data_IF_959001080103
#
_entry.id   IF_959001080103
#
_cell.length_a   1.000
_cell.length_b   1.000
_cell.length_c   1.000
_cell.angle_alpha   90.00
_cell.angle_beta   90.00
_cell.angle_gamma   90.00
#
_symmetry.space_group_name_H-M   'P 1'
#
loop_
_entity.id
_entity.type
_entity.pdbx_description
1 polymer ?
#
# COMPACT_ATOMS: atom_id res chain seq x y z
N UNK A 1 -20.31 24.19 -55.92
CA UNK A 1 -19.13 25.18 -55.14
C UNK A 1 -19.88 25.74 -53.70
N UNK A 2 -18.90 24.67 -52.71
CA UNK A 2 -19.51 24.36 -51.57
C UNK A 2 -18.90 25.23 -50.25
N UNK A 3 -19.93 26.51 -49.99
CA UNK A 3 -19.59 27.48 -48.85
C UNK A 3 -19.66 27.02 -47.77
N UNK A 4 -18.39 26.56 -46.95
CA UNK A 4 -18.34 26.18 -46.26
C UNK A 4 -18.83 27.32 -44.64
N UNK A 5 -19.47 27.68 -44.12
CA UNK A 5 -19.74 29.11 -43.24
C UNK A 5 -18.82 28.93 -42.01
N UNK A 6 -17.60 29.72 -42.44
CA UNK A 6 -16.27 29.38 -40.86
C UNK A 6 -16.63 29.60 -39.81
N UNK A 7 -18.18 30.48 -39.55
CA UNK A 7 -18.36 31.08 -38.56
C UNK A 7 -18.65 29.26 -37.57
N UNK A 8 -19.22 28.70 -37.56
CA UNK A 8 -19.59 27.37 -37.40
C UNK A 8 -18.45 26.47 -36.42
N UNK A 9 -17.03 26.62 -37.10
CA UNK A 9 -16.16 25.74 -36.56
C UNK A 9 -15.84 26.40 -35.35
N UNK A 10 -15.96 27.88 -34.35
CA UNK A 10 -15.09 28.03 -33.26
C UNK A 10 -16.16 27.19 -32.48
N UNK A 11 -17.73 26.73 -32.51
CA UNK A 11 -18.36 26.24 -31.57
C UNK A 11 -18.26 24.94 -30.92
N UNK A 12 -16.95 23.80 -32.32
CA UNK A 12 -16.61 22.87 -32.05
C UNK A 12 -15.35 22.99 -31.15
N UNK A 13 -14.66 24.06 -31.26
CA UNK A 13 -13.50 24.24 -30.23
C UNK A 13 -13.88 24.04 -28.65
N UNK A 14 -14.47 24.84 -28.68
CA UNK A 14 -15.56 24.97 -26.88
C UNK A 14 -15.75 23.61 -26.52
N UNK A 15 -16.61 23.22 -27.75
CA UNK A 15 -16.92 21.57 -26.60
C UNK A 15 -16.16 20.32 -26.58
N UNK A 16 -14.89 20.35 -27.49
CA UNK A 16 -13.38 19.84 -26.94
C UNK A 16 -12.89 20.08 -26.15
N UNK A 17 -12.77 21.37 -25.60
CA UNK A 17 -12.02 21.92 -24.73
C UNK A 17 -12.85 21.90 -23.00
N UNK A 18 -14.20 21.41 -23.25
CA UNK A 18 -14.61 21.39 -22.40
C UNK A 18 -14.88 19.89 -21.68
N UNK A 19 -14.89 18.84 -22.82
CA UNK A 19 -14.58 17.84 -22.87
C UNK A 19 -13.29 16.52 -21.63
N UNK A 20 -12.17 17.25 -22.42
CA UNK A 20 -11.21 17.63 -22.35
C UNK A 20 -10.77 18.08 -20.35
N UNK A 21 -11.16 19.07 -19.93
CA UNK A 21 -11.16 19.62 -19.29
C UNK A 21 -12.05 18.65 -17.83
N UNK A 22 -12.88 18.61 -17.96
CA UNK A 22 -13.33 17.44 -17.21
C UNK A 22 -13.48 15.91 -16.83
N UNK A 23 -12.72 15.17 -17.94
CA UNK A 23 -11.94 13.92 -18.12
C UNK A 23 -10.54 14.09 -17.58
N UNK A 24 -9.66 14.91 -17.62
CA UNK A 24 -8.40 15.02 -17.19
C UNK A 24 -7.96 15.50 -15.72
N UNK A 25 -8.97 16.35 -15.15
CA UNK A 25 -9.49 16.33 -13.81
C UNK A 25 -9.57 15.10 -12.93
N UNK A 26 -10.80 14.64 -13.39
CA UNK A 26 -11.17 13.50 -12.61
C UNK A 26 -10.30 12.24 -12.65
N UNK A 27 -9.40 11.75 -13.72
CA UNK A 27 -8.46 10.81 -14.00
C UNK A 27 -7.16 11.21 -12.84
N UNK A 28 -6.67 12.35 -12.99
CA UNK A 28 -5.86 12.91 -12.23
C UNK A 28 -5.69 13.13 -11.04
N UNK A 29 -6.80 12.95 -10.88
CA UNK A 29 -7.10 13.08 -9.24
C UNK A 29 -7.45 11.58 -8.83
N UNK A 30 -7.99 10.35 -9.28
CA UNK A 30 -7.78 9.22 -9.61
C UNK A 30 -6.58 8.52 -9.33
N UNK A 31 -5.50 8.94 -9.81
CA UNK A 31 -4.46 8.48 -9.79
C UNK A 31 -3.32 9.47 -8.86
N UNK A 32 -3.89 10.03 -8.64
CA UNK A 32 -3.31 10.85 -7.42
C UNK A 32 -3.60 10.24 -5.86
N UNK A 33 -4.96 10.09 -5.95
CA UNK A 33 -5.37 9.35 -4.42
C UNK A 33 -4.46 7.68 -4.13
N UNK A 34 -4.64 6.77 -5.80
CA UNK A 34 -4.30 5.70 -5.62
C UNK A 34 -2.72 5.60 -5.25
N UNK A 35 -2.33 6.69 -6.00
CA UNK A 35 -0.32 6.37 -5.31
C UNK A 35 -0.43 7.01 -4.04
N UNK A 36 -1.47 8.39 -3.42
CA UNK A 36 -1.38 8.08 -2.06
C UNK A 36 -1.98 7.31 -1.05
N UNK A 37 -2.63 6.32 -1.34
CA UNK A 37 -3.09 4.81 -0.53
C UNK A 37 -2.17 4.13 -0.91
N UNK A 38 -0.97 3.85 -2.27
CA UNK A 38 -0.17 3.09 -2.51
C UNK A 38 0.82 3.98 -1.32
N UNK A 39 1.19 4.89 -1.53
CA UNK A 39 2.17 5.54 -0.25
C UNK A 39 2.02 5.09 1.16
N UNK A 40 0.64 5.18 1.74
CA UNK A 40 0.65 4.90 2.92
C UNK A 40 0.69 3.77 3.31
N UNK A 41 0.28 2.62 2.64
CA UNK A 41 0.17 1.21 2.56
C UNK A 41 1.62 1.11 2.50
N UNK A 42 3.23 1.45 1.74
CA UNK A 42 3.93 0.88 2.02
C UNK A 42 4.96 2.06 3.27
N UNK A 43 4.64 3.49 3.71
CA UNK A 43 4.77 3.44 4.80
C UNK A 43 4.64 2.87 6.07
N UNK A 44 3.48 2.34 6.11
CA UNK A 44 2.40 1.42 7.19
C UNK A 44 3.70 -0.23 7.06
N UNK A 45 3.93 -0.70 6.03
CA UNK A 45 4.47 -2.04 6.02
C UNK A 45 5.89 -1.44 6.87
N UNK A 46 6.16 -0.42 6.12
CA UNK A 46 8.34 0.05 6.66
C UNK A 46 7.99 0.12 8.17
N UNK A 47 6.95 0.39 8.99
CA UNK A 47 6.85 0.84 10.42
C UNK A 47 6.88 -0.73 10.32
N UNK A 48 5.72 -1.84 10.24
CA UNK A 48 5.39 -3.44 10.59
C UNK A 48 7.04 -3.54 10.67
N UNK A 49 7.66 -3.06 9.20
CA UNK A 49 9.10 -4.53 9.30
C UNK A 49 10.04 -3.76 10.40
N UNK A 50 10.12 -2.14 10.61
CA UNK A 50 11.18 -2.06 11.98
C UNK A 50 10.64 -2.47 13.15
N UNK A 51 9.28 -2.64 13.10
CA UNK A 51 8.59 -3.31 14.72
C UNK A 51 8.95 -4.55 14.57
N UNK A 52 9.23 -5.64 13.79
CA UNK A 52 9.54 -7.18 13.85
C UNK A 52 11.23 -6.87 13.71
N UNK A 53 12.11 -6.10 13.31
CA UNK A 53 13.19 -6.07 13.03
C UNK A 53 13.53 -6.10 14.77
N UNK A 54 12.96 -4.92 15.68
CA UNK A 54 13.31 -4.27 16.98
C UNK A 54 12.98 -5.92 17.52
N UNK A 55 11.96 -6.39 17.40
CA UNK A 55 11.31 -7.19 18.64
C UNK A 55 11.47 -9.03 18.27
N UNK A 56 12.11 -9.45 17.17
CA UNK A 56 12.65 -10.56 17.16
C UNK A 56 14.06 -11.08 16.62
N UNK A 57 14.62 -11.89 16.95
CA UNK A 57 15.77 -12.34 16.92
C UNK A 57 15.95 -12.92 15.31
N UNK A 58 16.88 -13.18 14.91
CA UNK A 58 17.50 -13.86 13.85
C UNK A 58 16.69 -13.57 12.49
N UNK A 59 15.93 -12.50 12.21
CA UNK A 59 15.09 -11.87 11.08
C UNK A 59 16.12 -11.99 10.03
N UNK A 60 15.74 -12.59 8.68
CA UNK A 60 16.65 -12.51 7.59
C UNK A 60 15.47 -12.26 6.57
N UNK A 61 14.34 -12.52 6.25
CA UNK A 61 13.04 -12.19 5.26
C UNK A 61 12.11 -11.68 5.78
N UNK A 62 11.23 -10.69 5.17
CA UNK A 62 9.92 -10.57 5.60
C UNK A 62 9.35 -10.11 4.43
N UNK A 63 8.27 -11.03 4.28
CA UNK A 63 7.25 -10.75 3.07
C UNK A 63 5.67 -10.01 3.61
N UNK A 64 5.50 -9.33 2.94
CA UNK A 64 3.93 -8.67 3.00
C UNK A 64 3.00 -8.91 2.33
N UNK A 65 2.14 -9.71 2.75
CA UNK A 65 1.00 -9.99 1.62
C UNK A 65 0.05 -8.37 1.33
N UNK A 66 -0.99 -8.75 0.89
CA UNK A 66 -1.95 -7.42 0.31
C UNK A 66 -3.21 -7.14 2.18
N UNK A 67 -3.25 -5.60 1.88
CA UNK A 67 -4.34 -5.31 2.94
C UNK A 67 -5.91 -6.22 2.39
N UNK A 68 -6.40 -6.47 3.43
CA UNK A 68 -7.83 -6.61 3.02
C UNK A 68 -8.40 -6.01 4.15
N UNK A 69 -9.89 -5.86 4.04
CA UNK A 69 -10.46 -5.15 4.98
C UNK A 69 -11.74 -6.09 5.37
N UNK A 70 -12.04 -5.90 6.74
CA UNK A 70 -13.35 -6.73 6.99
C UNK A 70 -14.65 -6.20 7.10
N UNK A 71 -15.75 -6.36 6.25
CA UNK A 71 -16.54 -5.29 6.23
C UNK A 71 -17.41 -4.70 7.09
N UNK A 72 -17.37 -5.77 7.83
CA UNK A 72 -18.83 -5.61 9.26
C UNK A 72 -17.67 -4.18 10.11
N UNK A 73 -16.32 -4.69 10.53
CA UNK A 73 -15.74 -3.75 11.46
C UNK A 73 -15.01 -2.98 10.85
N UNK A 74 -14.86 -2.68 9.86
CA UNK A 74 -13.87 -1.81 8.97
C UNK A 74 -12.37 -2.64 9.43
N UNK A 75 -12.03 -3.24 10.06
CA UNK A 75 -10.41 -3.54 10.61
C UNK A 75 -10.19 -4.00 9.22
N UNK A 76 -8.72 -3.66 9.03
CA UNK A 76 -7.66 -3.92 8.26
C UNK A 76 -6.61 -4.99 8.78
N UNK A 77 -6.37 -5.50 7.89
CA UNK A 77 -5.65 -6.94 8.40
C UNK A 77 -4.30 -7.05 6.97
N UNK A 78 -3.49 -7.59 7.89
CA UNK A 78 -2.30 -7.76 6.47
C UNK A 78 -1.39 -8.99 7.34
N UNK A 79 -1.47 -9.99 6.27
CA UNK A 79 -0.41 -11.09 7.30
C UNK A 79 0.79 -11.40 6.43
N UNK A 80 1.80 -10.88 7.23
CA UNK A 80 3.06 -11.49 6.87
C UNK A 80 4.28 -12.72 7.25
N UNK A 81 4.97 -13.05 6.27
CA UNK A 81 5.83 -14.14 6.81
C UNK A 81 6.71 -13.62 6.57
N UNK A 82 7.73 -14.05 8.30
CA UNK A 82 8.78 -14.05 8.37
C UNK A 82 10.42 -15.26 8.12
N UNK A 83 10.83 -15.25 8.02
CA UNK A 83 12.00 -16.61 7.62
C UNK A 83 10.92 -17.76 7.10
N UNK A 84 10.20 -17.36 6.12
CA UNK A 84 9.41 -18.30 5.02
C UNK A 84 8.41 -18.84 5.93
N UNK A 85 8.01 -19.45 7.84
CA UNK A 85 7.54 -20.50 8.10
C UNK A 85 6.84 -19.08 9.43
N UNK A 86 7.54 -18.14 9.84
CA UNK A 86 6.81 -17.90 10.77
C UNK A 86 5.62 -16.57 10.08
N UNK A 87 4.36 -16.68 10.76
CA UNK A 87 3.31 -15.82 9.89
C UNK A 87 2.77 -14.85 11.41
N UNK A 88 2.73 -13.38 11.21
CA UNK A 88 2.07 -12.47 11.26
C UNK A 88 1.21 -12.00 11.16
N UNK A 89 0.03 -11.99 11.80
CA UNK A 89 -1.17 -10.90 11.12
C UNK A 89 -1.20 -9.50 12.15
N UNK A 90 -1.30 -8.43 11.59
CA UNK A 90 -1.19 -7.42 11.91
C UNK A 90 -2.91 -6.50 11.57
N UNK A 91 -2.86 -6.27 12.91
CA UNK A 91 -4.84 -5.69 12.22
C UNK A 91 -4.70 -3.99 12.86
N UNK A 92 -5.14 -3.31 12.09
CA UNK A 92 -5.51 -1.75 11.80
C UNK A 92 -6.79 -1.12 11.91
N UNK A 93 -7.43 -0.26 12.44
CA UNK A 93 -8.26 0.39 12.44
C UNK A 93 -8.49 1.41 11.26
N UNK A 94 -7.60 1.62 10.74
CA UNK A 94 -7.28 2.26 8.96
C UNK A 94 -5.85 2.54 8.72
N UNK A 95 -5.62 2.63 7.20
CA UNK A 95 -4.41 2.84 6.44
C UNK A 95 -4.16 4.28 6.86
N UNK A 96 -3.35 5.08 7.49
CA UNK A 96 -2.58 6.00 7.24
C UNK A 96 -1.38 5.88 7.95
N UNK A 97 -0.45 6.42 7.70
CA UNK A 97 0.97 6.09 8.16
C UNK A 97 1.23 6.37 9.43
N UNK A 98 0.45 7.06 10.73
CA UNK A 98 0.45 6.66 12.12
C UNK A 98 -0.40 5.61 12.34
N UNK A 99 -0.78 4.99 11.39
CA UNK A 99 -2.00 3.68 12.35
C UNK A 99 -1.31 3.21 13.32
N UNK A 100 -1.61 2.74 14.40
CA UNK A 100 -1.65 1.40 15.26
C UNK A 100 -1.55 0.33 15.08
N UNK A 101 -1.06 -0.64 15.13
CA UNK A 101 -1.34 -2.06 14.84
C UNK A 101 -1.59 -2.92 15.58
N UNK A 102 -2.26 -4.33 16.08
CA UNK A 102 -2.33 -5.02 17.22
C UNK A 102 -1.40 -6.24 16.30
N UNK A 103 -0.78 -6.91 16.61
CA UNK A 103 -0.59 -8.61 16.20
C UNK A 103 -1.23 -9.67 16.86
N UNK A 104 -1.13 -10.36 15.97
CA UNK A 104 -1.45 -11.99 16.43
C UNK A 104 -0.51 -12.64 15.63
N UNK A 105 -0.06 -14.15 16.40
CA UNK A 105 -0.07 -15.37 15.36
C UNK A 105 -0.12 -16.77 16.37
N UNK A 106 -0.13 -17.79 15.24
CA UNK A 106 -0.43 -18.78 16.16
C UNK A 106 0.91 -19.50 16.73
N UNK A 107 1.03 -19.60 18.16
CA UNK A 107 1.99 -20.10 18.90
C UNK A 107 2.65 -21.65 18.75
N UNK A 108 1.79 -22.31 18.25
CA UNK A 108 2.66 -23.88 17.42
C UNK A 108 3.19 -23.59 16.40
N UNK A 109 3.22 -22.87 15.57
CA UNK A 109 3.98 -22.26 14.20
C UNK A 109 4.39 -20.99 13.97
N UNK A 110 4.71 -20.28 14.95
CA UNK A 110 5.63 -19.04 15.17
C UNK A 110 7.03 -19.46 15.85
N UNK A 111 7.90 -19.64 15.21
CA UNK A 111 9.76 -20.04 15.52
C UNK A 111 10.41 -19.17 15.78
N UNK A 112 9.84 -17.69 15.59
CA UNK A 112 10.83 -16.45 16.13
C UNK A 112 10.84 -16.17 17.72
N UNK A 113 12.23 -16.29 17.95
CA UNK A 113 12.25 -15.81 19.35
C UNK A 113 12.17 -14.42 19.52
N UNK A 114 11.43 -13.94 20.36
CA UNK A 114 11.69 -12.89 20.99
C UNK A 114 12.86 -12.34 21.60
N UNK A 115 13.13 -11.41 21.03
CA UNK A 115 14.40 -10.20 21.92
C UNK A 115 14.20 -10.07 23.29
N UNK A 116 15.26 -9.74 24.36
CA UNK A 116 14.86 -9.77 25.47
C UNK A 116 14.88 -8.43 26.13
N UNK A 117 15.31 -7.54 24.86
CA UNK A 117 14.83 -6.13 25.33
C UNK A 117 14.96 -5.64 23.56
N UNK A 118 13.70 -4.49 23.29
CA UNK A 118 13.36 -4.38 21.78
C UNK A 118 15.06 -3.62 21.07
N UNK A 119 15.48 -4.21 20.29
CA UNK A 119 16.85 -3.49 19.50
C UNK A 119 16.35 -1.48 18.91
N UNK A 120 17.01 -0.89 19.24
CA UNK A 120 17.31 0.03 19.11
C UNK A 120 17.82 0.56 17.67
N UNK A 121 18.55 -0.64 17.16
CA UNK A 121 19.21 -0.14 15.80
C UNK A 121 18.37 -0.79 14.51
N UNK A 122 18.18 0.36 13.62
CA UNK A 122 17.34 0.11 12.57
C UNK A 122 18.24 -0.07 11.51
N UNK A 123 18.84 -1.34 11.56
CA UNK A 123 19.60 -1.66 10.47
C UNK A 123 18.43 -2.88 9.38
N UNK A 124 17.69 -2.40 8.92
CA UNK A 124 16.86 -2.90 7.90
C UNK A 124 17.52 -3.67 6.46
N UNK A 125 18.57 -2.91 6.37
CA UNK A 125 19.63 -3.09 4.82
C UNK A 125 19.87 -4.55 4.88
N UNK A 126 20.61 -5.55 5.93
CA UNK A 126 20.35 -7.22 6.19
C UNK A 126 19.43 -7.65 5.85
N UNK A 127 18.18 -7.13 5.81
CA UNK A 127 16.73 -8.11 5.82
C UNK A 127 16.30 -7.65 4.17
N UNK A 128 16.15 -9.20 4.13
CA UNK A 128 15.47 -8.81 2.48
C UNK A 128 13.92 -8.86 2.71
N UNK A 129 13.35 -7.63 2.19
CA UNK A 129 11.93 -7.45 2.55
C UNK A 129 11.28 -7.01 1.51
N UNK A 130 10.28 -7.60 1.21
CA UNK A 130 9.36 -7.92 0.45
C UNK A 130 7.88 -7.19 0.69
N UNK A 131 7.98 -6.27 -0.15
CA UNK A 131 6.75 -4.76 0.54
C UNK A 131 5.27 -5.21 -0.30
N UNK A 132 5.62 -5.99 -1.45
CA UNK A 132 4.33 -6.10 -1.93
C UNK A 132 4.14 -4.97 -2.79
N UNK A 133 4.10 -5.75 -3.89
CA UNK A 133 3.05 -4.52 -5.08
C UNK A 133 2.14 -5.33 -5.94
N UNK A 134 1.63 -4.01 -6.67
CA UNK A 134 0.58 -4.87 -7.93
C UNK A 134 1.63 -5.25 -8.93
N UNK A 135 1.92 -6.52 -9.65
CA UNK A 135 1.97 -6.65 -11.15
C UNK A 135 0.51 -6.11 -11.75
N UNK A 136 1.03 -4.71 -12.16
CA UNK A 136 0.51 -3.84 -13.09
C UNK A 136 0.33 -5.00 -13.77
N UNK A 137 -0.78 -6.01 -14.51
CA UNK A 137 -1.07 -6.45 -15.47
C UNK A 137 -1.65 -5.51 -16.68
N UNK A 138 -0.44 -5.02 -17.70
CA UNK A 138 -0.73 -4.14 -18.37
C UNK A 138 -1.91 -4.63 -19.25
N UNK A 139 -3.02 -3.73 -19.40
CA UNK A 139 -4.63 -3.57 -19.98
C UNK A 139 -4.06 -2.72 -20.85
#
# INVERSE_FOLDING_TARGET
>A
MLVVNKKRWWLFSLVAILIIGIGGETFLNKEKEEKKISDQELAIKKKMAVFISQNYENVETISFGNFSQTKDTGTWHIVTTVNSNSLIQFDLNNLTKNSNFNISYNKETFFLEKKKQPGTSLNLDEISIDYGGEKHANR
#
